data_IF_626206178716
#
_entry.id   IF_626206178716
#
_cell.length_a   1.000
_cell.length_b   1.000
_cell.length_c   1.000
_cell.angle_alpha   90.00
_cell.angle_beta   90.00
_cell.angle_gamma   90.00
#
_symmetry.space_group_name_H-M   'P 1'
#
loop_
_entity.id
_entity.type
_entity.pdbx_description
1 polymer ?
#
# COMPACT_ATOMS: atom_id res chain seq x y z
N UNK A 1 8.38 -21.33 9.47
CA UNK A 1 8.90 -19.88 8.72
C UNK A 1 9.17 -18.70 9.49
N UNK A 2 10.07 -17.79 9.18
CA UNK A 2 10.78 -17.17 9.93
C UNK A 2 9.73 -15.63 9.87
N UNK A 3 9.19 -15.11 11.22
CA UNK A 3 8.44 -14.14 11.51
C UNK A 3 8.58 -12.72 10.86
N UNK A 4 8.24 -12.17 10.44
CA UNK A 4 8.34 -10.64 10.19
C UNK A 4 8.24 -9.76 10.65
N UNK A 5 7.76 -10.18 11.80
CA UNK A 5 7.10 -9.34 13.33
C UNK A 5 7.82 -10.33 14.20
N UNK A 6 7.53 -9.43 15.40
CA UNK A 6 8.19 -9.74 16.57
C UNK A 6 6.72 -9.39 17.15
N UNK A 7 6.53 -10.34 18.64
CA UNK A 7 5.64 -10.36 19.17
C UNK A 7 4.87 -9.09 20.34
N UNK A 8 5.78 -8.06 20.06
CA UNK A 8 5.50 -6.80 20.67
C UNK A 8 4.88 -5.89 19.54
N UNK A 9 5.26 -6.12 18.55
CA UNK A 9 4.74 -5.52 17.06
C UNK A 9 3.46 -5.75 17.12
N UNK A 10 3.03 -7.13 17.02
CA UNK A 10 1.79 -7.80 17.07
C UNK A 10 1.00 -7.17 18.39
N UNK A 11 1.02 -7.18 19.46
CA UNK A 11 0.46 -7.20 20.79
C UNK A 11 0.31 -5.69 20.79
N UNK A 12 1.11 -4.53 20.32
CA UNK A 12 0.74 -3.19 20.09
C UNK A 12 -0.16 -2.87 19.03
N UNK A 13 -0.20 -3.53 18.22
CA UNK A 13 -1.32 -3.69 17.01
C UNK A 13 -2.50 -4.73 17.11
N UNK A 14 -2.87 -5.35 17.97
CA UNK A 14 -3.89 -5.87 18.82
C UNK A 14 -4.38 -4.74 19.77
N UNK A 15 -3.30 -4.14 20.64
CA UNK A 15 -4.42 -3.45 21.43
C UNK A 15 -4.83 -2.25 20.71
N UNK A 16 -3.70 -1.02 19.99
CA UNK A 16 -4.05 0.05 19.42
C UNK A 16 -4.58 0.37 18.14
N UNK A 17 -5.33 -0.83 17.17
CA UNK A 17 -5.21 -0.98 16.19
C UNK A 17 -4.97 -0.36 15.10
N UNK A 18 -3.37 0.18 15.22
CA UNK A 18 -2.67 0.47 14.36
C UNK A 18 -0.92 -0.02 15.03
N UNK A 19 -0.22 0.31 14.01
CA UNK A 19 1.25 0.03 14.26
C UNK A 19 2.13 0.57 13.15
N UNK A 20 3.48 1.24 13.77
CA UNK A 20 4.29 1.93 12.96
C UNK A 20 5.20 0.64 12.87
N UNK A 21 5.68 0.12 11.78
CA UNK A 21 6.59 -0.82 11.56
C UNK A 21 7.63 -0.63 10.37
N UNK A 22 8.68 -0.42 10.87
CA UNK A 22 9.93 0.20 9.96
C UNK A 22 10.65 -0.58 9.28
N UNK A 23 11.24 -0.69 7.31
CA UNK A 23 12.05 -1.33 6.98
C UNK A 23 11.58 -2.41 6.30
N UNK A 24 10.11 -2.81 6.88
CA UNK A 24 9.62 -3.98 6.37
C UNK A 24 9.44 -4.50 4.57
N UNK A 25 9.57 -3.08 3.76
CA UNK A 25 9.62 -3.19 1.83
C UNK A 25 10.70 -2.68 1.58
N UNK A 26 11.50 -3.62 1.01
CA UNK A 26 12.94 -3.42 0.01
C UNK A 26 12.65 -2.00 -0.59
N UNK A 27 13.78 -1.77 -1.05
CA UNK A 27 13.52 -0.60 -2.31
C UNK A 27 12.75 -0.49 -3.50
N UNK A 28 13.13 -1.86 -3.73
CA UNK A 28 12.67 -2.32 -4.74
C UNK A 28 10.87 -2.33 -5.44
N UNK A 29 10.30 -2.53 -3.87
CA UNK A 29 9.41 -2.22 -3.89
C UNK A 29 8.53 -1.43 -3.78
N UNK A 30 9.29 0.21 -3.01
CA UNK A 30 8.98 1.28 -3.43
C UNK A 30 9.01 1.68 -5.07
N UNK A 31 10.29 1.02 -5.03
CA UNK A 31 10.27 1.87 -6.78
C UNK A 31 8.93 1.48 -7.47
N UNK A 32 8.85 -0.02 -7.44
CA UNK A 32 7.59 -0.33 -8.52
C UNK A 32 6.15 0.20 -7.77
N UNK A 33 5.71 0.04 -7.13
CA UNK A 33 4.77 1.21 -6.79
C UNK A 33 4.83 2.82 -6.72
N UNK A 34 5.80 3.33 -7.29
CA UNK A 34 5.99 4.16 -7.76
C UNK A 34 5.65 4.74 -9.23
N UNK A 35 6.63 3.68 -10.01
CA UNK A 35 5.86 3.59 -11.34
C UNK A 35 3.96 3.17 -11.70
N UNK A 36 3.74 2.22 -10.82
CA UNK A 36 2.32 2.30 -10.60
C UNK A 36 1.62 3.17 -10.32
N UNK A 37 2.04 3.94 -9.40
CA UNK A 37 1.37 5.40 -9.06
C UNK A 37 1.30 6.54 -10.72
N UNK A 38 2.48 6.54 -10.93
CA UNK A 38 2.66 7.26 -12.18
C UNK A 38 1.22 6.80 -13.03
N UNK A 39 1.82 5.73 -13.86
CA UNK A 39 0.44 4.79 -14.54
C UNK A 39 -0.43 5.43 -14.24
N UNK A 40 -0.92 5.06 -12.96
CA UNK A 40 -2.61 5.44 -12.44
C UNK A 40 -3.39 6.93 -12.56
N UNK A 41 -1.92 7.87 -12.24
CA UNK A 41 -2.39 8.97 -12.53
C UNK A 41 -1.95 10.13 -13.77
N UNK A 42 -1.51 8.92 -14.87
CA UNK A 42 -1.20 9.50 -16.38
C UNK A 42 -2.93 8.87 -16.98
N UNK A 43 -3.15 7.73 -16.56
CA UNK A 43 -4.67 6.46 -17.13
C UNK A 43 -5.40 6.72 -15.95
N UNK A 44 -6.28 7.15 -15.12
CA UNK A 44 -7.17 6.51 -14.06
C UNK A 44 -8.22 5.87 -14.20
N UNK A 45 -8.51 5.48 -13.64
CA UNK A 45 -9.87 4.17 -13.06
C UNK A 45 -11.25 5.51 -13.65
N UNK A 46 -12.40 4.61 -14.41
CA UNK A 46 -13.24 5.53 -14.12
C UNK A 46 -13.85 6.25 -12.78
N UNK A 47 -13.35 6.11 -11.58
CA UNK A 47 -13.79 5.92 -10.64
C UNK A 47 -12.89 7.10 -9.90
N UNK A 48 -11.78 7.47 -10.95
CA UNK A 48 -10.63 8.22 -9.77
C UNK A 48 -11.78 9.77 -10.10
N UNK A 49 -11.37 10.71 -8.85
CA UNK A 49 -11.35 12.02 -8.46
C UNK A 49 -10.85 12.44 -8.00
N UNK A 50 -10.37 14.00 -8.59
CA UNK A 50 -9.74 14.87 -8.19
C UNK A 50 -10.76 16.33 -6.50
N UNK A 51 -10.02 16.19 -5.70
CA UNK A 51 -10.84 17.06 -5.08
C UNK A 51 -10.33 18.46 -4.85
N UNK A 52 -9.38 18.63 -5.21
CA UNK A 52 -8.56 19.70 -5.61
C UNK A 52 -8.51 19.86 -7.11
N UNK A 53 -9.95 21.28 -7.25
CA UNK A 53 -10.50 21.72 -8.38
C UNK A 53 -9.63 22.98 -8.61
N UNK A 54 -9.01 23.88 -8.16
CA UNK A 54 -8.43 24.82 -8.26
C UNK A 54 -6.64 24.60 -9.03
N UNK A 55 -6.47 24.80 -9.88
CA UNK A 55 -4.89 25.06 -10.32
C UNK A 55 -4.06 25.50 -9.40
N UNK A 56 -2.39 25.20 -9.22
CA UNK A 56 -1.63 25.91 -8.39
C UNK A 56 -1.71 25.60 -7.22
N UNK A 57 -2.70 24.71 -6.61
CA UNK A 57 -2.94 23.98 -5.11
C UNK A 57 -2.30 22.50 -5.12
N UNK A 58 -1.62 22.01 -4.00
CA UNK A 58 -1.43 20.86 -4.01
C UNK A 58 -2.89 19.87 -4.36
N UNK A 59 -2.58 18.22 -5.04
CA UNK A 59 -3.18 17.49 -5.63
C UNK A 59 -4.14 17.11 -4.33
N UNK A 60 -5.04 16.65 -4.13
CA UNK A 60 -5.67 15.00 -3.36
C UNK A 60 -6.66 14.50 -4.64
N UNK A 61 -6.17 13.13 -4.63
CA UNK A 61 -6.13 12.53 -5.88
C UNK A 61 -6.63 11.14 -4.99
N UNK A 62 -7.75 10.62 -5.48
CA UNK A 62 -8.62 9.06 -5.39
C UNK A 62 -8.88 8.48 -6.31
N UNK A 63 -8.47 7.32 -5.87
CA UNK A 63 -8.69 6.27 -7.32
C UNK A 63 -8.75 5.27 -6.84
N UNK A 64 -10.30 4.29 -6.52
CA UNK A 64 -11.01 2.81 -5.90
C UNK A 64 -10.67 2.18 -7.13
N UNK A 65 -10.54 0.93 -6.01
CA UNK A 65 -10.74 -0.39 -6.76
C UNK A 65 -9.37 -0.83 -8.07
N UNK A 66 -8.04 -0.03 -7.88
CA UNK A 66 -7.06 -0.34 -9.15
C UNK A 66 -5.85 -1.30 -9.20
N UNK A 67 -5.84 -2.08 -7.86
CA UNK A 67 -5.02 -2.64 -7.44
C UNK A 67 -5.04 -3.85 -8.48
N UNK A 68 -5.92 -4.36 -9.15
CA UNK A 68 -5.76 -5.28 -10.54
C UNK A 68 -5.56 -4.63 -11.83
N UNK A 69 -6.13 -3.36 -11.90
CA UNK A 69 -5.67 -2.79 -12.96
C UNK A 69 -4.36 -2.14 -13.74
N UNK A 70 -3.74 -2.32 -11.91
CA UNK A 70 -1.54 -1.62 -12.42
C UNK A 70 -1.47 -2.84 -11.76
N UNK A 71 -0.62 -3.53 -13.06
CA UNK A 71 0.20 -4.60 -12.90
C UNK A 71 1.42 -4.42 -11.43
N UNK A 72 1.98 -3.59 -11.22
CA UNK A 72 2.71 -3.21 -10.20
C UNK A 72 2.08 -2.97 -9.22
N UNK A 73 0.33 -2.67 -8.74
CA UNK A 73 -0.38 -3.07 -7.41
C UNK A 73 -0.29 -4.44 -7.77
N UNK A 74 -0.75 -5.10 -8.47
CA UNK A 74 -1.20 -6.60 -8.44
C UNK A 74 0.08 -7.27 -8.29
N UNK A 75 1.04 -7.21 -8.60
CA UNK A 75 2.66 -7.74 -8.26
C UNK A 75 3.25 -7.52 -6.84
N UNK A 76 3.04 -6.34 -6.36
CA UNK A 76 2.83 -6.06 -4.81
C UNK A 76 1.84 -6.92 -4.02
N UNK A 77 0.57 -6.88 -4.35
CA UNK A 77 -0.35 -7.24 -3.26
C UNK A 77 0.06 -9.00 -3.13
N UNK A 78 0.79 -9.41 -4.48
CA UNK A 78 0.65 -11.23 -4.44
C UNK A 78 1.86 -11.91 -3.87
N UNK A 79 3.09 -10.74 -4.71
CA UNK A 79 4.71 -11.08 -4.22
C UNK A 79 5.42 -10.16 -3.19
N UNK A 80 4.52 -9.37 -2.95
CA UNK A 80 5.63 -8.57 -1.56
C UNK A 80 4.98 -9.13 0.05
N UNK A 81 5.58 -9.20 0.89
CA UNK A 81 5.87 -9.15 2.18
C UNK A 81 4.02 -8.86 2.76
N UNK A 82 3.44 -8.00 1.91
CA UNK A 82 2.36 -7.52 2.33
C UNK A 82 1.42 -8.30 3.26
N UNK A 83 1.21 -9.72 2.25
CA UNK A 83 -0.13 -10.32 2.65
C UNK A 83 0.29 -11.33 4.22
N UNK A 84 1.92 -11.47 4.12
CA UNK A 84 2.48 -12.13 5.18
C UNK A 84 2.39 -11.44 6.57
N UNK A 85 2.84 -9.92 6.46
CA UNK A 85 2.16 -8.71 7.35
C UNK A 85 1.00 -8.37 8.10
N UNK A 86 0.35 -8.39 6.94
CA UNK A 86 -1.14 -8.89 7.68
C UNK A 86 -1.60 -9.73 7.85
N UNK A 87 -1.39 -11.35 7.63
CA UNK A 87 -1.88 -12.98 8.46
C UNK A 87 -1.25 -12.37 10.00
N UNK A 88 0.18 -11.98 10.03
CA UNK A 88 0.64 -12.15 11.22
C UNK A 88 0.03 -11.02 12.06
N UNK A 89 0.03 -10.01 11.62
CA UNK A 89 -0.86 -8.54 12.75
C UNK A 89 -2.65 -9.45 12.94
N UNK A 90 -3.05 -9.31 12.22
CA UNK A 90 -4.41 -10.42 12.18
C UNK A 90 -4.32 -11.63 12.71
N UNK A 91 -3.38 -12.18 13.41
CA UNK A 91 -3.24 -13.99 13.48
C UNK A 91 -4.31 -14.86 12.55
N UNK A 92 -4.32 -14.40 11.32
CA UNK A 92 -4.89 -15.78 10.45
C UNK A 92 -4.14 -16.47 9.68
#
# INVERSE_FOLDING_TARGET
MKNLLTEKEIKQFQKNGAIFIKGKFGLNWIEKLKIGIEKDIKNPSPRFKSHTNQNDLPAYLEDYWTWDLIPEFTDFVFNSPYSEIASELMSA
#
